data_IF_716203449538
#
_entry.id   IF_716203449538
#
_cell.length_a   1.000
_cell.length_b   1.000
_cell.length_c   1.000
_cell.angle_alpha   90.00
_cell.angle_beta   90.00
_cell.angle_gamma   90.00
#
_symmetry.space_group_name_H-M   'P 1'
#
loop_
_entity.id
_entity.type
_entity.pdbx_description
1 polymer ?
#
# COMPACT_ATOMS: atom_id res chain seq x y z
N UNK A 1 -18.54 45.42 4.64
CA UNK A 1 -19.01 43.59 5.80
C UNK A 1 -18.57 42.74 4.46
N UNK A 2 -18.39 42.96 3.17
CA UNK A 2 -17.95 41.79 2.06
C UNK A 2 -17.04 41.23 2.38
N UNK A 3 -15.86 41.41 2.97
CA UNK A 3 -14.50 41.21 2.53
C UNK A 3 -14.56 39.39 4.04
N UNK A 4 -15.35 39.64 4.86
CA UNK A 4 -14.61 39.10 6.20
C UNK A 4 -16.02 37.73 5.81
N UNK A 5 -17.21 37.82 5.06
CA UNK A 5 -17.61 36.54 4.22
C UNK A 5 -17.07 35.69 3.12
N UNK A 6 -15.97 36.39 2.25
CA UNK A 6 -15.18 35.72 1.18
C UNK A 6 -14.06 35.11 2.48
N UNK A 7 -13.55 36.00 3.48
CA UNK A 7 -12.71 35.35 4.12
C UNK A 7 -13.11 33.76 4.91
N UNK A 8 -14.05 33.84 5.78
CA UNK A 8 -14.66 32.96 5.86
C UNK A 8 -14.94 31.73 4.72
N UNK A 9 -15.84 32.04 4.14
CA UNK A 9 -16.01 31.24 3.02
C UNK A 9 -14.65 29.83 2.54
N UNK A 10 -13.20 31.13 1.98
CA UNK A 10 -12.27 30.47 1.77
C UNK A 10 -11.54 29.60 3.19
N UNK A 11 -11.97 30.04 4.03
CA UNK A 11 -11.35 29.44 4.86
C UNK A 11 -11.49 28.21 5.31
N UNK A 12 -13.14 27.82 5.36
CA UNK A 12 -13.70 26.78 5.34
C UNK A 12 -13.43 25.80 4.10
N UNK A 13 -13.61 26.27 3.07
CA UNK A 13 -13.04 25.43 1.98
C UNK A 13 -11.73 25.31 1.99
N UNK A 14 -10.50 25.57 2.47
CA UNK A 14 -9.20 25.60 2.77
C UNK A 14 -9.45 24.03 3.84
N UNK A 15 -10.20 24.47 4.63
CA UNK A 15 -10.16 22.93 5.76
C UNK A 15 -10.79 22.16 5.17
N UNK A 16 -11.68 21.89 4.27
CA UNK A 16 -12.51 20.86 3.73
C UNK A 16 -11.00 20.31 2.77
N UNK A 17 -10.77 20.80 2.07
CA UNK A 17 -9.31 20.74 0.87
C UNK A 17 -8.53 19.73 2.13
N UNK A 18 -8.48 19.83 3.12
CA UNK A 18 -7.42 18.95 4.13
C UNK A 18 -7.91 17.82 4.85
N UNK A 19 -9.44 18.04 4.52
CA UNK A 19 -9.72 16.92 4.84
C UNK A 19 -9.97 15.19 4.09
N UNK A 20 -8.78 15.04 3.02
CA UNK A 20 -8.45 14.26 2.24
C UNK A 20 -8.35 13.27 3.32
N UNK A 21 -9.07 12.14 3.35
CA UNK A 21 -8.89 11.05 4.42
C UNK A 21 -7.40 10.20 4.41
N UNK A 22 -7.19 10.52 6.08
CA UNK A 22 -5.54 9.92 6.42
C UNK A 22 -5.86 9.00 6.95
N UNK A 23 -6.85 8.01 6.64
CA UNK A 23 -6.83 6.66 7.86
C UNK A 23 -6.18 5.37 6.35
N UNK A 24 -5.45 4.66 7.09
CA UNK A 24 -5.67 3.86 5.93
C UNK A 24 -6.63 2.37 6.21
N UNK A 25 -5.99 1.20 4.89
CA UNK A 25 -7.07 0.51 4.84
C UNK A 25 -6.39 -0.54 6.40
N UNK A 26 -7.92 -1.06 6.59
CA UNK A 26 -7.96 -1.46 8.60
C UNK A 26 -8.21 0.05 9.88
N UNK A 27 -7.86 1.49 9.34
CA UNK A 27 -8.08 2.10 10.40
C UNK A 27 -9.61 2.50 10.72
N UNK A 28 -9.89 2.73 12.08
CA UNK A 28 -10.84 3.28 11.95
C UNK A 28 -11.88 4.18 11.82
N UNK A 29 -12.65 4.18 11.04
CA UNK A 29 -13.30 5.34 10.61
C UNK A 29 -15.43 5.66 11.40
N UNK A 30 -16.17 6.50 11.42
CA UNK A 30 -17.12 6.85 11.52
C UNK A 30 -18.04 7.25 9.85
N UNK A 31 -17.23 7.80 9.25
CA UNK A 31 -17.44 7.64 7.28
C UNK A 31 -16.26 7.52 6.43
N UNK A 32 -17.00 7.79 5.41
CA UNK A 32 -16.40 7.38 4.34
C UNK A 32 -15.18 8.08 3.73
N UNK A 33 -15.07 9.35 4.30
CA UNK A 33 -14.76 10.67 4.17
C UNK A 33 -13.52 10.69 5.03
N UNK A 34 -12.72 9.61 6.19
CA UNK A 34 -12.02 9.62 6.78
C UNK A 34 -10.85 8.66 6.09
N UNK A 35 -11.52 7.72 5.53
CA UNK A 35 -10.71 6.82 4.70
C UNK A 35 -10.34 7.50 3.55
N UNK A 36 -8.78 6.95 3.20
CA UNK A 36 -7.89 7.63 1.35
C UNK A 36 -8.58 6.52 0.84
N UNK A 37 -9.12 5.31 1.08
CA UNK A 37 -9.65 4.47 0.11
C UNK A 37 -11.05 5.13 -0.52
N UNK A 38 -11.61 6.18 0.69
CA UNK A 38 -13.33 6.71 0.56
C UNK A 38 -13.98 5.95 0.92
N UNK A 39 -13.64 4.46 1.21
CA UNK A 39 -14.56 3.78 1.87
C UNK A 39 -14.65 3.73 3.24
N UNK A 40 -15.23 3.44 3.89
CA UNK A 40 -16.01 3.23 5.63
C UNK A 40 -16.41 1.84 5.27
N UNK A 41 -15.82 0.42 5.80
CA UNK A 41 -16.93 -0.56 5.54
C UNK A 41 -17.87 -0.25 6.49
N UNK A 42 -19.44 -0.69 6.14
CA UNK A 42 -20.76 0.00 6.47
C UNK A 42 -20.88 -1.01 7.48
N UNK A 43 -19.93 -2.49 7.55
CA UNK A 43 -20.48 -3.21 8.66
C UNK A 43 -19.21 -3.35 10.18
N UNK A 44 -17.94 -3.26 9.67
CA UNK A 44 -16.87 -3.14 10.35
C UNK A 44 -16.14 -1.96 10.96
N UNK A 45 -17.04 -0.22 10.39
CA UNK A 45 -16.27 0.53 11.22
C UNK A 45 -14.76 0.84 10.52
N UNK A 46 -14.57 0.35 9.47
CA UNK A 46 -12.69 0.14 9.14
C UNK A 46 -12.62 0.51 7.69
N UNK A 47 -12.05 1.56 7.63
CA UNK A 47 -11.34 1.52 6.18
C UNK A 47 -10.99 0.85 5.33
N UNK A 48 -11.94 0.31 4.41
CA UNK A 48 -11.21 -0.77 3.48
C UNK A 48 -11.03 0.06 1.83
N UNK A 49 -10.44 -1.36 0.73
CA UNK A 49 -10.35 -0.63 -0.33
C UNK A 49 -12.42 -1.21 -0.87
N UNK A 50 -12.76 -0.11 -1.73
CA UNK A 50 -14.06 -0.21 -2.05
C UNK A 50 -14.65 -1.86 -2.80
N UNK A 51 -14.02 -2.25 -3.52
CA UNK A 51 -13.70 -3.59 -4.02
C UNK A 51 -14.22 -4.23 -3.33
N UNK A 52 -13.17 -4.82 -2.31
CA UNK A 52 -13.20 -5.76 -1.34
C UNK A 52 -14.25 -5.46 -0.44
N UNK A 53 -15.00 -4.54 0.25
CA UNK A 53 -15.43 -4.50 0.81
C UNK A 53 -17.02 -4.76 0.47
N UNK A 54 -17.07 -4.61 -1.10
CA UNK A 54 -17.91 -4.94 -1.53
C UNK A 54 -18.33 -7.00 -2.04
N UNK A 55 -16.93 -7.38 -1.99
CA UNK A 55 -16.89 -8.48 -2.15
C UNK A 55 -17.34 -9.50 -0.85
N UNK A 56 -16.42 -8.96 0.31
CA UNK A 56 -17.68 -9.58 1.64
C UNK A 56 -18.72 -9.20 1.88
N UNK A 57 -19.70 -8.71 1.16
CA UNK A 57 -20.72 -8.19 1.60
C UNK A 57 -20.82 -7.16 2.45
N UNK A 58 -20.14 -6.61 2.82
CA UNK A 58 -20.11 -5.65 3.81
C UNK A 58 -20.08 -4.05 3.39
N UNK A 59 -20.01 -3.68 1.85
CA UNK A 59 -20.34 -2.61 1.00
C UNK A 59 -19.31 -1.04 2.24
N UNK A 60 -20.27 -0.27 1.95
CA UNK A 60 -19.20 1.00 2.22
C UNK A 60 -20.29 1.89 3.02
N UNK A 61 -20.17 3.04 3.62
CA UNK A 61 -21.22 4.09 4.47
C UNK A 61 -21.14 3.34 5.36
N UNK A 62 -20.75 2.78 6.40
CA UNK A 62 -20.60 3.33 7.84
C UNK A 62 -21.54 4.27 8.06
N UNK A 63 -22.46 3.69 9.29
CA UNK A 63 -23.32 5.02 10.15
C UNK A 63 -24.57 5.04 9.10
N UNK A 64 -24.75 4.93 7.98
CA UNK A 64 -26.12 5.07 7.36
C UNK A 64 -26.84 3.60 7.65
N UNK A 65 -28.43 4.05 6.99
CA UNK A 65 -29.31 3.01 7.49
C UNK A 65 -28.87 1.92 5.85
N UNK A 66 -28.61 1.63 4.99
CA UNK A 66 -27.99 0.94 4.20
C UNK A 66 -26.33 1.12 3.60
N UNK A 67 -25.59 0.01 2.94
CA UNK A 67 -24.58 0.20 2.64
C UNK A 67 -24.69 1.11 1.52
N UNK A 68 -23.78 2.25 1.00
CA UNK A 68 -23.59 3.34 -0.21
C UNK A 68 -22.59 2.54 -0.61
N UNK A 69 -22.17 2.53 -1.89
CA UNK A 69 -21.20 2.24 -3.19
C UNK A 69 -20.56 3.55 -3.64
N UNK A 70 -21.15 4.96 -2.71
CA UNK A 70 -20.18 6.00 -3.35
C UNK A 70 -18.78 6.00 -3.52
N UNK A 71 -17.93 5.32 -2.58
CA UNK A 71 -16.60 4.79 -3.04
C UNK A 71 -16.66 4.01 -4.32
N UNK A 72 -17.29 3.43 -4.90
CA UNK A 72 -16.98 2.93 -5.73
C UNK A 72 -17.75 3.49 -7.32
N UNK A 73 -18.48 4.62 -6.47
CA UNK A 73 -18.85 5.53 -8.18
C UNK A 73 -17.64 6.10 -8.15
N UNK A 74 -17.46 6.87 -6.94
CA UNK A 74 -16.08 7.51 -6.86
C UNK A 74 -14.46 7.39 -7.46
N UNK A 75 -14.45 6.12 -7.59
CA UNK A 75 -13.18 5.27 -7.73
C UNK A 75 -13.20 5.18 -9.08
N UNK A 76 -13.80 5.57 -9.63
CA UNK A 76 -13.81 6.04 -11.13
C UNK A 76 -12.94 6.95 -11.42
N UNK A 77 -12.24 7.61 -10.62
CA UNK A 77 -11.57 8.76 -11.03
C UNK A 77 -10.18 8.92 -10.26
N UNK A 78 -10.25 7.63 -9.29
CA UNK A 78 -8.73 7.26 -8.51
C UNK A 78 -8.60 5.86 -8.29
N UNK A 79 -8.86 5.15 -9.21
CA UNK A 79 -8.56 3.68 -9.25
C UNK A 79 -7.72 3.85 -10.45
N UNK A 80 -6.13 4.75 -9.96
CA UNK A 80 -4.88 4.17 -10.78
C UNK A 80 -4.72 2.46 -10.13
N UNK A 81 -5.39 1.88 -10.33
CA UNK A 81 -5.07 0.40 -10.67
C UNK A 81 -4.56 0.50 -12.20
N UNK A 82 -2.81 0.20 -12.37
CA UNK A 82 -2.76 0.30 -13.58
C UNK A 82 -2.88 -1.32 -13.89
N UNK A 83 -4.34 -1.52 -14.67
CA UNK A 83 -4.55 -2.26 -15.61
C UNK A 83 -3.56 -1.70 -16.81
N UNK A 84 -2.38 -2.05 -16.91
CA UNK A 84 -1.74 -2.14 -18.23
C UNK A 84 -1.90 -3.70 -19.45
N UNK A 85 -3.35 -3.51 -20.35
CA UNK A 85 -2.79 -4.37 -20.92
C UNK A 85 -1.45 -4.44 -22.22
N UNK A 86 -1.24 -5.57 -22.14
CA UNK A 86 0.12 -5.71 -23.24
C UNK A 86 -0.37 -5.44 -24.33
N UNK A 87 1.34 -4.31 -24.48
CA UNK A 87 1.82 -4.28 -25.77
C UNK A 87 3.25 -4.32 -26.20
N UNK A 88 3.51 -5.40 -26.89
CA UNK A 88 5.20 -5.49 -27.01
C UNK A 88 5.51 -4.49 -28.51
N UNK A 89 6.87 -4.47 -28.29
CA UNK A 89 7.56 -3.36 -28.84
C UNK A 89 8.89 -3.83 -28.97
N UNK A 90 9.79 -3.68 -29.83
CA UNK A 90 10.51 -4.72 -29.64
C UNK A 90 11.93 -4.54 -28.79
N UNK A 91 12.91 -5.90 -28.97
CA UNK A 91 14.35 -5.81 -27.94
C UNK A 91 15.32 -5.66 -29.09
N UNK A 92 16.00 -4.67 -28.78
CA UNK A 92 17.33 -4.28 -28.96
C UNK A 92 18.45 -4.60 -27.94
N UNK A 93 19.81 -4.78 -28.38
CA UNK A 93 20.81 -5.97 -27.74
C UNK A 93 21.55 -5.37 -26.72
N UNK A 94 21.89 -6.16 -25.13
CA UNK A 94 22.45 -5.86 -24.47
C UNK A 94 24.44 -6.00 -24.26
N UNK A 95 24.53 -5.08 -23.81
CA UNK A 95 26.24 -4.64 -23.77
C UNK A 95 26.66 -4.00 -22.20
N UNK A 96 26.88 -5.15 -21.27
CA UNK A 96 27.10 -5.13 -19.74
C UNK A 96 27.72 -3.63 -18.93
N UNK A 97 26.54 -3.33 -18.48
CA UNK A 97 27.34 -2.08 -17.81
C UNK A 97 27.02 -2.35 -15.76
N UNK A 98 27.87 -2.06 -15.43
CA UNK A 98 28.33 -2.16 -13.92
C UNK A 98 27.25 -2.24 -12.87
N UNK A 99 26.92 -2.18 -11.77
CA UNK A 99 25.75 -1.57 -11.03
C UNK A 99 25.72 0.02 -10.56
N UNK A 100 24.82 0.81 -11.42
CA UNK A 100 24.17 1.84 -10.88
C UNK A 100 23.99 1.85 -9.05
N UNK A 101 24.76 2.71 -8.70
CA UNK A 101 24.49 3.38 -7.32
C UNK A 101 23.01 4.13 -7.52
N UNK A 102 22.39 3.58 -7.13
CA UNK A 102 20.67 4.79 -7.55
C UNK A 102 20.37 4.87 -5.75
N UNK A 103 21.35 5.92 -5.53
CA UNK A 103 20.40 6.64 -4.50
C UNK A 103 19.33 7.43 -5.00
N UNK A 104 18.59 7.03 -5.01
CA UNK A 104 17.29 8.16 -5.53
C UNK A 104 16.34 8.38 -4.11
N UNK A 105 17.32 8.91 -3.01
CA UNK A 105 16.66 9.65 -1.74
C UNK A 105 15.43 10.88 -2.22
N UNK A 106 14.51 10.32 -2.31
CA UNK A 106 13.35 11.23 -2.66
C UNK A 106 12.25 10.89 -2.42
N UNK A 107 11.84 11.56 -0.60
CA UNK A 107 10.50 11.43 -0.80
C UNK A 107 9.85 10.59 0.09
N UNK A 108 10.28 9.95 1.22
CA UNK A 108 8.93 8.76 1.91
C UNK A 108 9.11 8.94 3.23
N UNK A 109 8.29 9.68 4.33
CA UNK A 109 8.76 9.72 5.62
C UNK A 109 8.73 8.19 5.87
N UNK A 110 9.67 7.91 6.65
CA UNK A 110 9.49 6.16 6.84
C UNK A 110 11.28 5.60 7.12
N UNK A 111 12.31 6.21 6.68
CA UNK A 111 13.64 5.30 7.04
C UNK A 111 13.81 5.79 8.41
N UNK A 112 13.01 5.62 9.26
CA UNK A 112 13.22 5.31 10.70
C UNK A 112 13.31 3.84 11.06
N UNK A 113 14.43 3.16 11.18
CA UNK A 113 15.20 2.45 12.18
C UNK A 113 13.96 1.33 11.99
N UNK A 114 14.45 0.06 11.41
CA UNK A 114 14.04 -1.45 11.97
C UNK A 114 12.77 -1.51 12.50
N UNK A 115 11.70 -0.90 12.20
CA UNK A 115 10.14 -1.09 12.83
C UNK A 115 9.21 -2.08 12.07
N UNK A 116 9.63 -2.68 10.93
CA UNK A 116 8.82 -3.18 10.26
C UNK A 116 7.28 -2.76 9.71
N UNK A 117 7.30 -1.28 9.34
CA UNK A 117 6.67 -0.62 9.39
C UNK A 117 6.56 0.13 7.81
N UNK A 118 7.26 -0.05 7.01
CA UNK A 118 7.61 -0.16 5.34
C UNK A 118 6.47 -0.53 4.68
N UNK A 119 5.41 -0.16 3.75
CA UNK A 119 4.72 -1.19 2.80
C UNK A 119 5.52 -1.89 2.26
N UNK A 120 4.42 -2.51 1.46
CA UNK A 120 4.93 -2.85 -0.17
C UNK A 120 5.51 -1.34 -1.12
N UNK A 121 6.37 -1.86 -1.86
CA UNK A 121 6.84 -0.78 -2.53
C UNK A 121 8.20 0.69 -2.03
N UNK A 122 7.62 0.32 -0.56
CA UNK A 122 8.31 1.73 0.23
C UNK A 122 9.88 1.54 0.20
N UNK A 123 10.64 2.70 0.42
CA UNK A 123 11.99 2.33 0.33
C UNK A 123 11.85 1.62 1.90
N UNK A 124 13.18 0.93 1.54
CA UNK A 124 13.84 0.56 2.72
C UNK A 124 15.64 0.08 2.63
N UNK A 125 16.05 0.15 3.76
CA UNK A 125 17.13 -0.27 3.58
C UNK A 125 17.95 -1.37 4.30
N UNK A 126 17.29 -2.01 5.02
CA UNK A 126 17.19 -3.78 5.56
C UNK A 126 15.71 -4.27 5.75
N UNK A 127 15.98 -5.79 5.60
CA UNK A 127 14.25 -6.06 6.03
C UNK A 127 13.36 -6.13 7.13
N UNK A 128 14.23 -5.40 8.30
CA UNK A 128 13.55 -5.10 9.12
C UNK A 128 12.98 -3.81 8.98
N UNK A 129 13.36 -2.76 7.93
CA UNK A 129 12.31 -2.05 7.62
C UNK A 129 10.96 -2.12 7.04
N UNK A 130 10.38 -3.34 6.32
CA UNK A 130 9.09 -4.05 5.86
C UNK A 130 8.25 -4.29 6.92
N UNK A 131 7.36 -4.57 6.70
CA UNK A 131 6.06 -5.01 7.11
C UNK A 131 6.25 -6.42 6.46
N UNK A 132 6.83 -6.57 5.22
CA UNK A 132 7.16 -7.73 4.66
C UNK A 132 8.26 -8.65 5.37
N UNK A 133 8.86 -7.87 5.60
CA UNK A 133 10.30 -8.70 6.60
C UNK A 133 11.26 -9.09 5.35
N UNK A 134 11.28 -8.13 4.07
CA UNK A 134 11.88 -8.19 2.72
C UNK A 134 12.36 -7.00 2.27
N UNK A 135 13.61 -6.59 2.22
CA UNK A 135 13.84 -5.68 1.42
C UNK A 135 14.70 -6.39 -0.02
N UNK A 136 14.07 -6.08 -0.94
CA UNK A 136 14.50 -6.02 -2.35
C UNK A 136 15.89 -5.83 -2.33
N UNK A 137 16.68 -7.44 -2.48
CA UNK A 137 18.01 -7.36 -3.13
C UNK A 137 18.54 -6.16 -3.67
N UNK A 138 18.33 -6.09 -4.33
CA UNK A 138 18.61 -4.96 -6.33
C UNK A 138 17.77 -3.53 -5.87
N UNK A 139 16.44 -3.53 -5.49
CA UNK A 139 15.48 -2.27 -5.60
C UNK A 139 15.59 -1.33 -4.50
N UNK A 140 16.13 -1.87 -3.34
CA UNK A 140 15.91 -0.84 -2.40
C UNK A 140 14.41 -1.08 -1.89
N UNK A 141 12.98 -1.74 -2.65
CA UNK A 141 12.14 -1.87 -1.65
C UNK A 141 11.61 -2.41 -1.47
N UNK A 142 10.85 -2.31 -0.17
CA UNK A 142 9.78 -3.79 0.19
C UNK A 142 9.17 -4.82 -0.81
N UNK A 143 8.78 -5.80 -0.23
CA UNK A 143 8.20 -6.28 -1.25
C UNK A 143 7.54 -7.59 -0.38
N UNK A 144 6.46 -8.33 -1.63
CA UNK A 144 6.39 -10.10 -0.90
C UNK A 144 7.64 -10.90 -1.06
N UNK A 145 8.06 -12.02 -0.32
CA UNK A 145 9.01 -12.39 -0.28
C UNK A 145 9.07 -13.50 -1.64
N UNK A 146 8.30 -13.55 -1.53
CA UNK A 146 7.74 -14.54 -3.17
C UNK A 146 8.41 -13.35 -4.31
N UNK A 147 7.29 -12.29 -4.33
CA UNK A 147 8.05 -11.51 -5.66
C UNK A 147 9.69 -10.34 -5.73
N UNK A 148 9.57 -10.69 -4.22
CA UNK A 148 11.32 -10.09 -4.38
C UNK A 148 12.45 -11.42 -4.89
N UNK A 149 11.89 -12.92 -4.64
CA UNK A 149 12.73 -13.34 -5.57
C UNK A 149 12.76 -13.37 -6.93
N UNK A 150 11.53 -12.92 -7.36
CA UNK A 150 11.07 -13.11 -9.03
C UNK A 150 11.37 -11.87 -9.58
N UNK A 151 11.84 -10.91 -8.69
CA UNK A 151 11.93 -9.16 -9.07
C UNK A 151 13.36 -8.36 -8.79
N UNK A 152 13.04 -8.47 -7.86
CA UNK A 152 14.33 -7.84 -7.12
C UNK A 152 15.73 -8.72 -6.82
N UNK A 153 15.82 -9.88 -6.40
CA UNK A 153 16.74 -11.06 -6.76
C UNK A 153 17.29 -11.71 -5.40
N UNK A 154 16.07 -11.53 -4.94
CA UNK A 154 15.84 -11.82 -3.23
C UNK A 154 15.75 -10.65 -2.21
N UNK A 155 16.08 -11.36 -1.13
CA UNK A 155 15.58 -10.41 0.04
C UNK A 155 16.85 -9.60 0.60
N UNK A 156 17.17 -9.18 1.09
CA UNK A 156 18.70 -8.43 1.91
C UNK A 156 19.27 -6.96 1.16
N UNK A 157 18.79 -6.31 1.19
CA UNK A 157 18.99 -5.10 0.33
C UNK A 157 20.59 -4.83 1.44
N UNK A 158 21.52 -3.89 0.42
CA UNK A 158 22.93 -3.72 1.57
C UNK A 158 23.44 -4.74 1.97
N UNK A 159 22.88 -6.12 2.20
CA UNK A 159 24.18 -7.44 2.07
C UNK A 159 24.40 -7.71 1.20
N UNK A 160 25.99 -8.43 1.11
CA UNK A 160 27.04 -8.92 0.44
C UNK A 160 25.92 -9.81 -0.68
N UNK A 161 25.27 -10.28 -0.31
CA UNK A 161 24.28 -11.61 -1.02
C UNK A 161 23.00 -12.03 -0.26
N UNK A 162 21.85 -12.07 -1.55
CA UNK A 162 20.18 -12.24 -1.50
C UNK A 162 19.96 -13.01 -0.43
N UNK A 163 19.37 -12.91 0.51
CA UNK A 163 18.89 -13.84 1.80
C UNK A 163 17.22 -14.21 1.09
N UNK A 164 17.28 -15.65 1.57
CA UNK A 164 15.46 -16.24 1.72
C UNK A 164 14.65 -16.33 3.00
N UNK A 165 15.77 -15.93 3.66
CA UNK A 165 14.86 -15.99 5.09
C UNK A 165 13.00 -15.30 5.63
N UNK A 166 12.79 -14.72 4.49
CA UNK A 166 11.32 -14.03 4.94
C UNK A 166 11.02 -14.96 3.85
N UNK A 167 11.10 -15.63 2.83
CA UNK A 167 10.32 -16.75 2.33
C UNK A 167 10.53 -17.99 2.50
N UNK A 168 11.74 -18.32 3.68
CA UNK A 168 11.44 -19.72 4.77
C UNK A 168 10.18 -19.18 5.63
N UNK A 169 10.46 -18.38 6.60
CA UNK A 169 9.31 -18.00 7.56
C UNK A 169 8.12 -17.61 6.99
N UNK A 170 7.67 -17.29 5.63
CA UNK A 170 6.51 -17.81 5.52
C UNK A 170 5.89 -19.04 4.76
N UNK A 171 7.07 -19.54 4.27
CA UNK A 171 6.59 -21.33 4.33
C UNK A 171 6.32 -22.03 5.63
N UNK A 172 6.90 -21.71 6.11
CA UNK A 172 7.38 -22.11 8.03
C UNK A 172 5.37 -21.75 8.52
N UNK A 173 4.99 -20.42 8.08
CA UNK A 173 3.83 -20.41 8.76
C UNK A 173 2.78 -20.56 8.14
N UNK A 174 3.07 -21.26 6.65
CA UNK A 174 1.86 -21.86 5.85
C UNK A 174 1.94 -23.37 6.41
N UNK A 175 3.13 -23.82 6.99
CA UNK A 175 3.32 -25.30 7.41
C UNK A 175 2.65 -25.46 9.27
N UNK A 176 2.74 -24.16 9.78
CA UNK A 176 2.20 -24.25 11.07
C UNK A 176 0.56 -23.78 11.29
N UNK A 177 0.14 -22.94 10.05
CA UNK A 177 -1.36 -22.89 10.25
C UNK A 177 -2.02 -23.61 9.30
N UNK A 178 -1.88 -25.00 8.81
CA UNK A 178 -2.47 -25.60 8.30
C UNK A 178 -2.32 -27.33 8.69
N UNK A 179 -0.90 -27.28 9.20
CA UNK A 179 -0.21 -28.67 10.00
C UNK A 179 -0.97 -28.77 11.01
N UNK A 180 -1.31 -27.79 11.86
CA UNK A 180 -2.25 -28.34 13.02
C UNK A 180 -3.54 -28.67 13.41
N UNK A 181 -3.95 -28.53 11.68
CA UNK A 181 -5.25 -28.91 11.53
C UNK A 181 -5.56 -30.56 11.07
N UNK A 182 -4.38 -30.99 10.34
CA UNK A 182 -4.27 -32.57 10.05
C UNK A 182 -3.84 -33.27 11.06
N UNK A 183 -3.65 -33.68 12.56
CA UNK A 183 -3.01 -34.77 12.70
C UNK A 183 -4.21 -34.95 14.12
#
# INVERSE_FOLDING_TARGET
MAPIFKLFALLNLSLYAAAQGTQFITGECASDAECASGCCGFTSGKCAAPFVANERGEGCGFGDAQPNNNALNGASGNASADAQPDAAAPAAPAAPATPPANSDAGAGAGAAAGAGTQFITGACTSDADCASACCGFKSGKCAGPVVAQERDGGCGFGDAQPNDNAAKALQGRRLGRRGAAYM
#
